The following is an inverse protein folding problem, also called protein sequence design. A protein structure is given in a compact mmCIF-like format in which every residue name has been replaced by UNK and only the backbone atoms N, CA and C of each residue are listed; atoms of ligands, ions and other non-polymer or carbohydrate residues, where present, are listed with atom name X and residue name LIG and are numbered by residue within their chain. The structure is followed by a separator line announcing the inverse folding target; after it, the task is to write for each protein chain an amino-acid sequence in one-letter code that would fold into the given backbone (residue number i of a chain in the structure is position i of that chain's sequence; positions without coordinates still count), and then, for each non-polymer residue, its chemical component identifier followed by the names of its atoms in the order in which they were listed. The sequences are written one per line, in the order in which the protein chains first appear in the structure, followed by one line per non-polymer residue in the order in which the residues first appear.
data_IF_585727596512
#
_entry.id   IF_585727596512
#
_cell.length_a   1.000
_cell.length_b   1.000
_cell.length_c   1.000
_cell.angle_alpha   90.00
_cell.angle_beta   90.00
_cell.angle_gamma   90.00
#
_symmetry.space_group_name_H-M   'P 1'
#
loop_
_entity.id
_entity.type
_entity.pdbx_description
1 polymer ?
#
# COMPACT_ATOMS: atom_id res chain seq x y z
N UNK A 1 -10.55 -11.87 -9.61
CA UNK A 1 -10.37 -12.25 -8.26
C UNK A 1 -9.45 -13.13 -7.52
N UNK A 2 -8.02 -12.21 -7.87
CA UNK A 2 -6.90 -13.05 -8.08
C UNK A 2 -5.56 -12.58 -7.37
N UNK A 3 -6.19 -11.34 -6.09
CA UNK A 3 -5.35 -10.77 -5.06
C UNK A 3 -5.12 -11.37 -3.87
N UNK A 4 -6.25 -12.83 -3.43
CA UNK A 4 -6.02 -12.92 -2.38
C UNK A 4 -4.77 -14.38 -2.28
N UNK A 5 -4.64 -14.47 -3.33
CA UNK A 5 -3.71 -15.79 -3.23
C UNK A 5 -2.22 -15.58 -2.99
N UNK A 6 -1.44 -14.26 -2.81
CA UNK A 6 -0.15 -14.12 -2.27
C UNK A 6 -0.02 -14.20 -1.33
N UNK A 7 0.47 -15.24 -0.22
CA UNK A 7 0.46 -15.39 1.05
C UNK A 7 1.88 -14.91 1.82
N UNK A 8 2.28 -14.24 0.84
CA UNK A 8 4.18 -13.79 0.94
C UNK A 8 3.83 -12.37 0.86
N UNK A 9 2.81 -11.88 0.33
CA UNK A 9 2.88 -10.09 -0.05
C UNK A 9 3.31 -9.16 1.43
N UNK A 10 3.22 -9.29 2.62
CA UNK A 10 3.41 -8.55 3.83
C UNK A 10 3.01 -9.41 5.33
N UNK A 11 3.71 -10.05 5.69
CA UNK A 11 3.76 -10.47 7.31
C UNK A 11 3.16 -9.22 8.11
N UNK A 12 1.85 -9.91 8.10
CA UNK A 12 0.80 -9.18 8.90
C UNK A 12 0.52 -10.11 9.92
N UNK A 13 0.65 -9.51 11.07
CA UNK A 13 -0.36 -10.39 12.66
C UNK A 13 -1.52 -10.30 12.32
N UNK A 14 -2.16 -11.11 11.70
CA UNK A 14 -3.24 -11.66 11.67
C UNK A 14 -4.12 -12.39 12.87
N UNK A 15 -4.92 -11.03 13.82
CA UNK A 15 -6.23 -12.25 14.43
C UNK A 15 -6.86 -13.16 13.56
N UNK A 16 -6.69 -14.33 13.72
CA UNK A 16 -7.47 -15.08 13.13
C UNK A 16 -9.44 -15.13 13.12
N UNK A 17 -10.16 -14.76 12.20
CA UNK A 17 -11.13 -14.88 12.40
C UNK A 17 -12.36 -16.02 11.45
N UNK A 18 -12.88 -16.62 12.48
CA UNK A 18 -13.23 -18.27 11.89
C UNK A 18 -14.43 -17.85 10.68
N UNK A 19 -14.88 -16.72 10.57
CA UNK A 19 -16.07 -16.53 9.47
C UNK A 19 -15.55 -15.89 8.03
N UNK A 20 -13.94 -16.04 8.06
CA UNK A 20 -13.26 -15.78 6.83
C UNK A 20 -14.00 -14.39 6.12
N UNK A 21 -14.41 -13.83 6.79
CA UNK A 21 -14.73 -12.22 6.23
C UNK A 21 -14.43 -11.30 6.42
N UNK A 22 -12.88 -11.41 5.21
CA UNK A 22 -11.63 -10.23 5.73
C UNK A 22 -12.02 -9.25 4.32
N UNK A 23 -12.66 -7.93 5.42
CA UNK A 23 -13.04 -6.57 4.58
C UNK A 23 -12.06 -5.83 4.54
N UNK A 24 -12.01 -4.98 3.42
CA UNK A 24 -11.12 -3.70 3.27
C UNK A 24 -10.55 -3.11 4.25
N UNK A 25 -11.04 -2.48 5.00
CA UNK A 25 -11.11 -1.91 6.49
C UNK A 25 -10.25 -2.26 7.28
N UNK A 26 -10.58 -3.74 7.26
CA UNK A 26 -9.60 -4.61 8.08
C UNK A 26 -8.03 -4.64 7.48
N UNK A 27 -8.34 -4.83 6.38
CA UNK A 27 -6.65 -5.28 5.93
C UNK A 27 -6.07 -3.83 5.48
N UNK A 28 -6.60 -2.75 4.89
CA UNK A 28 -6.06 -1.58 4.62
C UNK A 28 -5.32 -1.16 5.48
N UNK A 29 -5.28 -0.62 6.99
CA UNK A 29 -4.84 -0.37 8.13
C UNK A 29 -3.30 -0.89 8.10
N UNK A 30 -3.58 -2.06 8.07
CA UNK A 30 -2.77 -3.47 8.23
C UNK A 30 -1.56 -3.14 6.86
N UNK A 31 -2.00 -2.90 6.05
CA UNK A 31 -1.34 -2.90 4.75
C UNK A 31 -0.58 -1.31 4.43
N UNK A 32 -1.01 -0.25 4.93
CA UNK A 32 -0.72 0.51 4.88
C UNK A 32 0.56 0.60 6.09
N UNK A 33 0.48 0.64 7.43
CA UNK A 33 1.38 0.40 8.22
C UNK A 33 2.44 -0.80 8.05
N UNK A 34 2.50 -1.78 7.47
CA UNK A 34 3.84 -2.22 6.85
C UNK A 34 4.48 -1.88 5.88
N UNK A 35 3.67 -1.11 4.97
CA UNK A 35 4.12 -0.19 3.88
C UNK A 35 5.12 1.00 4.41
N UNK A 36 4.47 1.77 5.16
CA UNK A 36 5.18 2.99 5.73
C UNK A 36 6.26 2.34 6.84
N UNK A 37 6.18 1.21 7.78
CA UNK A 37 7.47 0.76 8.39
C UNK A 37 8.54 -0.07 7.06
N UNK A 38 8.61 -0.55 5.98
CA UNK A 38 9.56 -0.97 5.20
C UNK A 38 9.75 0.33 4.33
N UNK A 39 8.92 1.33 4.15
CA UNK A 39 9.88 2.82 3.51
C UNK A 39 10.45 3.23 4.79
N UNK A 40 10.45 3.44 6.01
CA UNK A 40 11.06 3.88 6.90
C UNK A 40 12.14 2.83 7.29
N UNK A 41 12.41 1.66 7.33
CA UNK A 41 13.87 1.14 7.24
C UNK A 41 14.40 1.54 6.07
N UNK A 42 13.95 1.04 4.74
CA UNK A 42 14.31 1.57 4.08
C UNK A 42 15.14 2.44 3.49
N UNK A 43 14.80 3.78 4.13
CA UNK A 43 15.34 5.21 4.43
C UNK A 43 16.32 5.09 4.97
N UNK A 44 15.97 4.40 6.68
CA UNK A 44 17.50 4.19 7.70
C UNK A 44 18.91 3.48 7.23
N UNK A 45 18.32 2.30 6.09
CA UNK A 45 19.07 1.77 5.32
C UNK A 45 20.07 2.73 4.66
N UNK A 46 19.56 3.05 3.70
CA UNK A 46 20.24 4.33 2.76
C UNK A 46 21.02 5.12 3.33
N UNK A 47 20.74 6.08 4.23
CA UNK A 47 21.16 7.18 5.27
C UNK A 47 22.17 6.23 5.88
N UNK A 48 22.59 5.00 6.55
CA UNK A 48 23.71 4.36 6.84
C UNK A 48 24.46 3.92 5.88
N UNK A 49 24.05 3.45 4.26
CA UNK A 49 25.17 3.57 3.82
C UNK A 49 25.79 4.87 3.07
N UNK A 50 25.09 5.77 3.39
CA UNK A 50 25.65 7.33 2.86
C UNK A 50 24.76 7.39 1.49
N UNK A 51 23.68 6.90 0.68
CA UNK A 51 22.96 6.60 -0.49
C UNK A 51 21.61 8.12 -0.04
N UNK A 52 22.48 9.11 -0.73
CA UNK A 52 21.63 10.54 -0.60
C UNK A 52 20.30 10.25 -1.71
N UNK A 53 20.67 9.73 -2.66
CA UNK A 53 20.32 10.06 -3.90
C UNK A 53 18.82 8.69 -3.41
N UNK A 54 19.22 7.31 -3.03
CA UNK A 54 18.22 6.67 -3.01
C UNK A 54 17.17 7.40 -1.51
N UNK A 55 17.51 7.42 -0.82
CA UNK A 55 17.36 8.41 0.51
C UNK A 55 16.01 9.78 -0.09
N UNK A 56 16.55 10.36 -0.61
CA UNK A 56 15.59 11.26 -1.73
C UNK A 56 14.26 10.68 -2.39
N UNK A 57 14.68 9.43 -3.16
CA UNK A 57 13.93 8.73 -3.93
C UNK A 57 12.76 8.70 -2.60
N UNK A 58 13.06 7.26 -1.53
CA UNK A 58 12.08 7.01 -0.63
C UNK A 58 11.50 8.16 -0.05
N UNK A 59 12.15 8.92 0.28
CA UNK A 59 11.43 10.26 0.72
C UNK A 59 9.98 11.22 -0.24
N UNK A 60 10.38 10.80 -1.17
CA UNK A 60 9.14 11.36 -2.42
C UNK A 60 8.47 10.11 -2.69
N UNK A 61 8.42 9.14 -2.73
CA UNK A 61 7.68 7.54 -2.50
C UNK A 61 6.87 7.63 -1.29
N UNK A 62 7.37 8.51 -0.28
CA UNK A 62 6.78 8.45 1.19
C UNK A 62 5.40 9.44 1.04
N UNK A 63 5.82 11.06 0.45
CA UNK A 63 4.79 11.72 0.55
C UNK A 63 4.10 11.74 -0.94
N UNK A 64 4.48 10.93 -1.70
CA UNK A 64 3.00 10.52 -2.66
C UNK A 64 2.30 9.29 -1.84
N UNK A 65 2.96 8.68 -1.51
CA UNK A 65 2.02 7.55 -0.82
C UNK A 65 1.40 8.32 0.47
N UNK A 66 1.48 8.79 1.31
CA UNK A 66 0.82 9.63 2.31
C UNK A 66 -0.20 9.83 1.49
N UNK A 67 0.11 11.14 0.14
CA UNK A 67 -1.27 12.19 -0.09
C UNK A 67 -2.50 10.81 -0.56
N UNK A 68 -2.07 9.91 -1.21
CA UNK A 68 -2.96 9.00 -2.03
C UNK A 68 -3.85 8.28 -0.87
N UNK A 69 -3.02 7.44 0.38
CA UNK A 69 -3.72 7.17 1.47
C UNK A 69 -4.56 8.00 2.06
N UNK A 70 -4.51 9.98 2.13
CA UNK A 70 -5.29 10.53 2.39
C UNK A 70 -7.07 10.69 1.84
N UNK A 71 -5.93 11.25 0.38
CA UNK A 71 -7.14 11.23 -0.54
C UNK A 71 -8.51 9.64 -0.33
N UNK A 72 -7.88 8.74 -0.42
CA UNK A 72 -8.29 7.73 -0.59
C UNK A 72 -9.39 7.78 1.03
N UNK A 73 -8.83 8.11 2.14
CA UNK A 73 -9.54 8.25 3.65
C UNK A 73 -10.91 9.31 3.19
N UNK A 74 -10.61 9.93 2.67
CA UNK A 74 -11.66 11.20 2.31
C UNK A 74 -13.17 10.74 1.26
N UNK A 75 -12.35 10.12 0.35
CA UNK A 75 -13.03 9.41 -0.46
C UNK A 75 -14.08 7.95 0.24
N UNK A 76 -13.71 7.76 1.26
CA UNK A 76 -14.21 6.39 1.73
C UNK A 76 -15.43 7.08 3.20
N UNK A 77 -15.27 8.19 3.32
CA UNK A 77 -16.27 9.13 4.24
C UNK A 77 -16.93 9.38 3.77
N UNK A 78 -17.01 9.94 2.49
CA UNK A 78 -18.12 10.59 1.09
C UNK A 78 -18.87 9.27 1.11
N UNK A 79 -18.38 8.01 0.30
CA UNK A 79 -19.07 6.53 0.63
C UNK A 79 -19.89 6.73 1.55
N UNK A 80 -19.43 6.59 2.42
CA UNK A 80 -20.02 6.09 4.06
C UNK A 80 -21.15 7.15 4.62
N UNK A 81 -21.15 8.17 4.12
CA UNK A 81 -22.07 9.35 4.31
C UNK A 81 -23.33 9.08 3.66
N UNK A 82 -23.22 9.26 2.79
CA UNK A 82 -24.23 8.87 1.24
C UNK A 82 -24.91 7.19 1.13
N UNK A 83 -24.22 6.48 1.83
CA UNK A 83 -25.07 4.99 1.90
C UNK A 83 -25.78 5.03 3.24
N UNK A 84 -25.40 5.66 4.46
CA UNK A 84 -26.33 5.76 5.66
C UNK A 84 -27.17 7.24 5.31
N UNK A 85 -27.34 8.06 4.52
CA UNK A 85 -28.58 8.70 4.21
C UNK A 85 -28.93 9.04 2.48
N UNK A 86 -30.08 7.60 2.62
CA UNK A 86 -30.46 7.59 1.85
C UNK A 86 -30.80 8.84 0.18
N UNK A 87 -29.78 8.59 -0.45
CA UNK A 87 -29.97 9.28 -1.49
C UNK A 87 -29.55 8.78 -2.82
N UNK A 88 -28.99 7.43 -2.88
CA UNK A 88 -28.68 6.35 -3.51
C UNK A 88 -29.19 6.43 -5.32
N UNK A 89 -31.08 7.20 -5.32
CA UNK A 89 -31.24 7.30 -6.39
C UNK A 89 -30.62 8.60 -7.28
N UNK A 90 -30.17 9.00 -6.95
CA UNK A 90 -29.28 10.44 -7.59
C UNK A 90 -27.48 10.65 -8.19
N UNK A 91 -27.40 9.67 -7.69
CA UNK A 91 -25.94 9.34 -8.39
C UNK A 91 -25.86 8.89 -9.47
N UNK A 92 -25.20 10.18 -10.31
CA UNK A 92 -24.66 9.48 -11.52
C UNK A 92 -23.14 8.82 -11.60
N UNK A 93 -22.20 8.88 -12.93
CA UNK A 93 -21.29 8.33 -13.08
C UNK A 93 -19.98 9.35 -12.90
N UNK A 94 -20.04 10.31 -12.61
CA UNK A 94 -19.86 11.62 -12.75
C UNK A 94 -19.05 11.71 -10.93
N UNK A 95 -19.71 11.37 -10.33
CA UNK A 95 -19.96 11.74 -8.88
C UNK A 95 -19.04 10.26 -8.32
N UNK A 96 -19.14 8.78 -8.62
CA UNK A 96 -18.02 7.62 -8.61
C UNK A 96 -16.94 7.88 -9.08
N UNK A 97 -16.48 8.51 -10.19
CA UNK A 97 -15.66 8.77 -10.66
C UNK A 97 -14.30 9.25 -9.47
N UNK A 98 -14.00 10.24 -8.61
CA UNK A 98 -13.23 10.58 -7.79
C UNK A 98 -12.95 9.47 -7.31
N UNK A 99 -13.88 8.38 -6.50
CA UNK A 99 -13.86 7.72 -5.66
C UNK A 99 -12.97 6.44 -6.69
N UNK A 100 -13.41 5.95 -7.52
CA UNK A 100 -13.12 4.88 -8.45
C UNK A 100 -11.36 5.36 -8.40
N UNK A 101 -10.78 6.54 -8.87
CA UNK A 101 -9.88 7.45 -9.00
C UNK A 101 -9.07 6.73 -8.03
N UNK A 102 -9.46 7.65 -6.46
CA UNK A 102 -9.15 7.50 -5.14
C UNK A 102 -8.84 6.15 -4.96
N UNK A 103 -9.11 4.87 -4.83
CA UNK A 103 -9.44 3.66 -4.97
C UNK A 103 -8.00 2.74 -5.99
N UNK A 104 -8.15 3.33 -7.24
CA UNK A 104 -7.59 2.86 -8.40
C UNK A 104 -5.80 3.56 -7.64
N UNK A 105 -5.45 5.02 -7.51
CA UNK A 105 -4.27 5.08 -6.98
C UNK A 105 -3.77 4.71 -5.72
N UNK A 106 -4.70 4.26 -4.55
CA UNK A 106 -4.33 3.27 -3.25
C UNK A 106 -3.87 2.08 -3.57
N UNK A 107 -5.08 1.48 -4.75
CA UNK A 107 -4.06 -0.11 -4.64
C UNK A 107 -2.18 0.35 -6.13
N UNK A 108 -2.45 1.29 -6.71
CA UNK A 108 -1.44 1.53 -7.11
C UNK A 108 0.31 1.52 -6.38
N UNK A 109 -0.47 2.09 -4.94
CA UNK A 109 0.56 2.41 -4.09
C UNK A 109 1.37 1.07 -3.98
N UNK A 110 0.64 0.13 -3.97
CA UNK A 110 1.33 -1.41 -3.43
C UNK A 110 1.94 -2.05 -4.95
N UNK A 111 1.69 -1.70 -5.75
CA UNK A 111 2.30 -2.13 -7.21
C UNK A 111 3.10 -1.60 -8.01
N UNK A 112 3.83 -2.33 -8.75
CA UNK A 112 5.07 -1.47 -9.46
C UNK A 112 4.27 -0.81 -10.59
N UNK A 113 4.91 0.00 -11.27
CA UNK A 113 4.60 1.11 -12.20
C UNK A 113 5.06 0.74 -13.42
N UNK A 114 6.08 -0.12 -13.21
CA UNK A 114 7.09 -0.37 -14.76
C UNK A 114 6.02 -2.00 -14.98
N UNK A 115 5.98 -2.99 -13.90
CA UNK A 115 5.51 -4.12 -14.46
C UNK A 115 4.13 -4.68 -13.60
N UNK A 116 3.55 -3.60 -13.02
CA UNK A 116 2.00 -4.03 -12.34
C UNK A 116 2.03 -4.90 -11.56
N UNK A 117 3.21 -5.72 -11.17
CA UNK A 117 3.07 -6.60 -10.40
C UNK A 117 3.14 -5.76 -8.52
N UNK A 118 2.47 -6.82 -7.80
CA UNK A 118 2.60 -6.47 -6.16
C UNK A 118 4.19 -6.31 -5.84
N UNK A 119 4.27 -5.20 -5.06
CA UNK A 119 5.45 -5.23 -4.46
C UNK A 119 5.47 -6.11 -2.88
N UNK A 120 6.63 -7.06 -3.18
CA UNK A 120 6.83 -8.29 -2.11
C UNK A 120 8.53 -7.92 -1.28
N UNK A 121 7.93 -8.95 -0.34
CA UNK A 121 9.45 -9.21 0.73
C UNK A 121 10.44 -10.16 0.29
N UNK A 122 11.65 -9.78 -0.27
CA UNK A 122 12.84 -10.27 -0.52
C UNK A 122 13.46 -10.87 0.61
N UNK A 123 13.30 -12.29 1.44
CA UNK A 123 13.84 -12.59 2.68
C UNK A 123 15.00 -13.27 2.52
N UNK A 124 15.96 -13.62 3.53
CA UNK A 124 17.20 -14.69 4.03
C UNK A 124 16.55 -15.30 5.03
N UNK A 125 16.14 -16.02 4.90
CA UNK A 125 15.84 -17.19 5.79
C UNK A 125 14.71 -16.15 6.18
N UNK A 126 14.31 -15.88 7.73
CA UNK A 126 13.42 -15.18 8.37
C UNK A 126 13.63 -13.73 8.45
N UNK A 127 14.73 -13.38 7.89
CA UNK A 127 14.96 -11.92 8.03
C UNK A 127 14.69 -11.15 6.50
N UNK A 128 13.74 -9.98 6.50
CA UNK A 128 13.65 -8.94 5.25
C UNK A 128 15.27 -8.73 4.82
N UNK A 129 15.36 -8.51 3.75
CA UNK A 129 16.54 -8.05 3.35
C UNK A 129 16.43 -6.80 2.32
N UNK A 130 14.80 -6.54 1.70
CA UNK A 130 13.90 -5.95 0.60
C UNK A 130 12.89 -5.97 0.12
N UNK A 131 12.88 -4.60 -0.42
CA UNK A 131 11.77 -4.72 -1.01
C UNK A 131 11.52 -4.94 -2.46
N UNK A 132 10.77 -6.10 -2.96
CA UNK A 132 11.19 -5.70 -4.10
C UNK A 132 9.39 -5.96 -5.26
N UNK A 133 10.01 -6.04 -6.44
CA UNK A 133 9.25 -5.96 -7.77
C UNK A 133 9.84 -7.29 -8.22
N UNK A 134 8.98 -8.32 -8.69
CA UNK A 134 9.24 -9.30 -10.32
C UNK A 134 10.29 -8.90 -11.37
N UNK A 135 10.50 -7.91 -11.44
CA UNK A 135 11.36 -7.02 -12.25
C UNK A 135 12.16 -6.34 -11.76
N UNK A 136 12.53 -6.29 -10.73
CA UNK A 136 13.81 -4.95 -10.31
C UNK A 136 13.51 -3.89 -10.16
N UNK A 137 12.71 -3.20 -10.57
CA UNK A 137 12.33 -2.02 -10.54
C UNK A 137 12.40 -1.18 -9.43
N UNK A 138 11.45 -2.49 -8.40
CA UNK A 138 11.42 -1.76 -7.11
C UNK A 138 12.54 -2.58 -6.44
N UNK A 139 13.50 -2.13 -5.58
CA UNK A 139 14.60 -2.54 -4.93
C UNK A 139 14.64 -2.07 -3.99
N UNK A 140 13.87 -1.97 -2.82
CA UNK A 140 14.24 -1.02 -1.50
C UNK A 140 14.87 -1.70 -0.62
N UNK A 141 16.84 -1.45 -1.09
CA UNK A 141 17.37 -2.15 0.54
C UNK A 141 17.18 -2.35 2.16
N UNK A 142 16.72 -3.31 2.53
CA UNK A 142 16.46 -3.03 4.36
C UNK A 142 17.78 -3.21 5.13
N UNK A 143 18.89 -3.60 4.55
CA UNK A 143 19.95 -3.98 6.01
C UNK A 143 20.50 -2.49 5.57
N UNK A 144 21.18 -2.25 6.74
CA UNK A 144 22.01 -0.88 7.57
C UNK A 144 23.30 -1.50 7.33
N UNK A 145 24.37 -0.87 7.32
CA UNK A 145 25.48 -0.63 7.13
C UNK A 145 25.89 -0.98 7.95
#
# INVERSE_FOLDING_TARGET
MEILRNRDAFNFSRTFKENQRWELDNFLPAARGSYQDLLKKAKFAADSWKNQKELMRLKAIEDNSKRIFNHSQTEEWAVNINVHYNNWTNFSVEDFRPVVGAFHDLFGVFKCDSCGGIIHLSKNGITAEAVRCNFGAVNWNLVKK
#
